data_IF_788480746250
#
_entry.id   IF_788480746250
#
_cell.length_a   1.000
_cell.length_b   1.000
_cell.length_c   1.000
_cell.angle_alpha   90.00
_cell.angle_beta   90.00
_cell.angle_gamma   90.00
#
_symmetry.space_group_name_H-M   'P 1'
#
loop_
_entity.id
_entity.type
_entity.pdbx_description
1 polymer ?
#
# COMPACT_ATOMS: atom_id res chain seq x y z
N UNK A 1 21.20 -8.50 -21.12
CA UNK A 1 20.66 -7.79 -20.01
C UNK A 1 21.16 -5.94 -20.95
N UNK A 2 21.67 -5.91 -21.16
CA UNK A 2 21.90 -4.36 -22.22
C UNK A 2 20.21 -3.92 -23.32
N UNK A 3 20.01 -5.54 -24.00
CA UNK A 3 18.93 -5.23 -24.51
C UNK A 3 17.61 -5.25 -24.09
N UNK A 4 17.24 -5.65 -23.16
CA UNK A 4 16.21 -5.07 -22.09
C UNK A 4 16.09 -3.79 -21.94
N UNK A 5 17.03 -2.78 -21.33
CA UNK A 5 17.40 -1.36 -20.82
C UNK A 5 16.95 -0.76 -21.92
N UNK A 6 17.64 -1.07 -23.02
CA UNK A 6 17.41 -0.43 -24.18
C UNK A 6 15.82 -0.07 -24.79
N UNK A 7 15.27 -1.63 -24.91
CA UNK A 7 13.60 -1.54 -25.24
C UNK A 7 12.92 -1.12 -24.39
N UNK A 8 13.03 -0.69 -23.40
CA UNK A 8 12.42 0.06 -22.13
C UNK A 8 12.41 1.92 -22.41
N UNK A 9 13.64 2.02 -22.95
CA UNK A 9 14.34 3.32 -22.95
C UNK A 9 13.69 3.98 -23.58
N UNK A 10 13.46 3.30 -24.94
CA UNK A 10 13.14 3.94 -26.26
C UNK A 10 11.35 3.47 -26.22
N UNK A 11 10.82 2.23 -25.73
CA UNK A 11 8.93 2.42 -24.99
C UNK A 11 9.19 3.94 -24.80
N UNK A 12 9.93 4.28 -23.74
CA UNK A 12 9.74 5.53 -22.50
C UNK A 12 9.54 6.85 -23.58
N UNK A 13 10.60 6.78 -24.37
CA UNK A 13 10.42 8.31 -25.21
C UNK A 13 9.31 7.58 -25.96
N UNK A 14 8.85 7.00 -26.87
CA UNK A 14 8.08 6.73 -27.34
C UNK A 14 6.38 7.09 -27.26
N UNK A 15 6.35 6.98 -26.24
CA UNK A 15 5.27 7.24 -25.36
C UNK A 15 5.18 8.22 -24.36
N UNK A 16 6.23 8.91 -24.46
CA UNK A 16 6.88 10.05 -23.68
C UNK A 16 5.91 9.99 -22.36
N UNK A 17 6.58 8.93 -21.93
CA UNK A 17 6.84 8.61 -20.02
C UNK A 17 7.67 9.41 -19.34
N UNK A 18 7.27 10.12 -18.30
CA UNK A 18 8.32 10.72 -18.17
C UNK A 18 8.89 10.52 -16.29
N UNK A 19 8.12 9.54 -15.96
CA UNK A 19 8.89 8.91 -14.81
C UNK A 19 8.41 7.55 -14.68
N UNK A 20 9.27 6.35 -13.70
CA UNK A 20 8.61 5.12 -13.53
C UNK A 20 8.91 5.46 -12.02
N UNK A 21 8.36 4.01 -11.77
CA UNK A 21 8.26 3.21 -10.19
C UNK A 21 8.86 2.34 -10.07
N UNK A 22 8.90 1.65 -8.88
CA UNK A 22 9.14 0.09 -8.22
C UNK A 22 8.27 -0.57 -8.92
N UNK A 23 7.30 -0.56 -8.57
CA UNK A 23 6.12 -1.63 -8.64
C UNK A 23 6.02 -1.39 -11.06
N UNK A 24 6.04 -0.54 -11.50
CA UNK A 24 6.27 -0.61 -13.14
C UNK A 24 7.68 -1.45 -13.15
N UNK A 25 9.07 -1.28 -12.77
CA UNK A 25 10.33 -1.91 -12.45
C UNK A 25 10.48 -3.30 -12.57
N UNK A 26 9.54 -3.70 -11.48
CA UNK A 26 9.49 -4.85 -10.99
C UNK A 26 8.60 -6.08 -12.47
N UNK A 27 7.54 -5.17 -12.85
CA UNK A 27 6.68 -6.05 -13.68
C UNK A 27 7.93 -5.99 -15.01
N UNK A 28 7.99 -7.10 -15.83
CA UNK A 28 9.14 -6.90 -16.72
C UNK A 28 7.88 -6.67 -17.69
N UNK A 29 8.60 -5.45 -18.73
CA UNK A 29 7.81 -4.68 -19.93
C UNK A 29 7.01 -5.70 -20.59
N UNK A 30 6.18 -6.39 -20.03
CA UNK A 30 4.93 -7.05 -21.23
C UNK A 30 4.59 -5.91 -21.91
N UNK A 31 4.73 -5.74 -23.06
CA UNK A 31 3.87 -5.28 -24.16
C UNK A 31 2.68 -4.89 -23.26
N UNK A 32 1.49 -5.53 -23.24
CA UNK A 32 0.68 -5.39 -23.04
C UNK A 32 -0.11 -5.10 -21.41
N UNK A 33 0.90 -5.50 -20.60
CA UNK A 33 1.34 -4.73 -19.35
C UNK A 33 1.20 -3.10 -19.33
N UNK A 34 2.12 -2.74 -19.93
CA UNK A 34 2.94 -1.75 -20.66
C UNK A 34 1.94 -0.93 -21.39
N UNK A 35 0.98 -0.70 -21.57
CA UNK A 35 0.02 -0.66 -22.71
C UNK A 35 -0.94 -0.50 -21.67
N UNK A 36 -1.44 -1.45 -20.58
CA UNK A 36 -2.64 -1.62 -20.16
C UNK A 36 -2.21 -0.38 -18.75
N UNK A 37 -0.92 -0.22 -18.42
CA UNK A 37 -0.50 0.48 -16.95
C UNK A 37 0.00 2.18 -17.83
N UNK A 38 0.27 2.76 -18.62
CA UNK A 38 0.59 3.69 -19.32
C UNK A 38 -0.04 3.90 -20.25
N UNK A 39 -0.58 3.70 -21.31
CA UNK A 39 -0.97 4.09 -22.18
C UNK A 39 -2.48 4.24 -22.32
N UNK A 40 -3.12 3.48 -21.47
CA UNK A 40 -4.88 3.67 -21.66
C UNK A 40 -5.26 4.37 -20.37
N UNK A 41 -4.28 4.46 -19.54
CA UNK A 41 -5.03 5.47 -18.30
C UNK A 41 -5.95 4.44 -17.58
N UNK A 42 -6.41 3.37 -18.06
CA UNK A 42 -7.58 2.44 -17.21
C UNK A 42 -6.85 2.21 -16.00
N UNK A 43 -7.03 2.89 -14.55
CA UNK A 43 -7.26 3.08 -13.81
C UNK A 43 -7.93 1.44 -14.09
N UNK A 44 -6.71 0.28 -13.54
CA UNK A 44 -7.37 -0.61 -12.92
C UNK A 44 -8.28 -0.82 -11.72
N UNK A 45 -9.31 -0.55 -12.30
CA UNK A 45 -10.19 -0.98 -11.06
C UNK A 45 -9.44 -1.81 -9.90
N UNK A 46 -8.68 -1.90 -9.58
CA UNK A 46 -8.24 -3.22 -8.57
C UNK A 46 -9.68 -2.91 -7.59
N UNK A 47 -10.58 -3.58 -8.22
CA UNK A 47 -12.14 -3.56 -6.96
C UNK A 47 -11.36 -4.04 -5.62
N UNK A 48 -11.77 -2.55 -4.70
CA UNK A 48 -11.25 -2.14 -3.69
C UNK A 48 -11.71 -3.18 -2.97
N UNK A 49 -9.91 -3.97 -2.18
CA UNK A 49 -10.71 -5.58 -1.51
C UNK A 49 -10.44 -5.48 0.02
N UNK A 50 -10.99 -6.23 1.12
CA UNK A 50 -10.79 -6.27 2.56
C UNK A 50 -9.15 -5.39 2.47
N UNK A 51 -8.41 -6.39 2.03
CA UNK A 51 -6.67 -6.44 2.40
C UNK A 51 -5.91 -5.05 2.09
N UNK A 52 -6.17 -4.31 0.60
CA UNK A 52 -6.15 -3.24 0.49
C UNK A 52 -6.38 -1.72 1.07
N UNK A 53 -7.88 -1.79 1.32
CA UNK A 53 -8.86 -0.84 2.24
C UNK A 53 -8.03 -0.71 3.28
N UNK A 54 -7.45 -1.87 4.04
CA UNK A 54 -7.62 -1.89 5.37
C UNK A 54 -5.77 -1.50 5.38
N UNK A 55 -4.95 -2.10 4.75
CA UNK A 55 -3.53 -1.55 3.99
C UNK A 55 -3.62 0.07 4.11
N UNK A 56 -3.89 0.57 3.30
CA UNK A 56 -4.41 2.02 3.11
C UNK A 56 -4.75 3.05 4.60
N UNK A 57 -6.35 2.46 5.04
CA UNK A 57 -6.36 2.86 6.37
C UNK A 57 -5.84 2.72 6.91
N UNK A 58 -5.05 1.91 7.56
CA UNK A 58 -3.88 1.38 8.49
C UNK A 58 -2.51 2.75 8.27
N UNK A 59 -1.73 2.67 6.96
CA UNK A 59 -0.87 3.61 6.53
C UNK A 59 -1.76 5.17 6.76
N UNK A 60 -2.66 5.56 6.87
CA UNK A 60 -3.54 6.81 7.04
C UNK A 60 -3.27 7.12 8.67
N UNK A 61 -3.52 6.22 9.37
CA UNK A 61 -3.56 6.12 10.64
C UNK A 61 -2.34 6.86 11.68
N UNK A 62 -1.22 5.85 11.14
CA UNK A 62 -0.16 5.79 11.58
C UNK A 62 0.77 7.30 11.11
N UNK A 63 0.53 7.63 9.87
CA UNK A 63 1.11 9.03 9.20
C UNK A 63 0.39 9.93 10.12
N UNK A 64 -0.87 9.97 10.39
CA UNK A 64 -1.74 10.95 10.80
C UNK A 64 -1.05 11.23 12.20
N UNK A 65 -0.68 9.96 12.83
CA UNK A 65 -0.65 9.75 14.42
C UNK A 65 0.94 10.10 14.77
N UNK A 66 1.82 10.08 14.03
CA UNK A 66 3.55 10.92 13.83
C UNK A 66 3.02 12.15 13.50
N UNK A 67 2.55 12.46 12.32
CA UNK A 67 2.72 14.22 12.22
C UNK A 67 2.37 15.31 13.18
N UNK A 68 0.96 14.69 13.43
CA UNK A 68 0.01 15.31 14.22
C UNK A 68 0.16 14.80 16.01
N UNK A 69 1.06 13.92 16.37
CA UNK A 69 1.73 13.41 17.51
C UNK A 69 0.00 13.48 18.59
N UNK A 70 -0.83 12.10 17.70
CA UNK A 70 -1.71 11.82 18.30
C UNK A 70 -1.55 10.44 18.85
N UNK A 71 -2.51 9.68 19.42
CA UNK A 71 -2.98 8.49 19.86
C UNK A 71 -3.59 7.92 18.67
N UNK A 72 -3.18 6.05 18.59
CA UNK A 72 -3.99 5.53 17.31
C UNK A 72 -5.64 5.90 17.36
N UNK A 73 -5.79 5.73 18.53
CA UNK A 73 -7.46 6.29 19.06
C UNK A 73 -8.01 7.17 18.43
N UNK A 74 -7.32 8.29 19.13
CA UNK A 74 -7.86 9.43 18.22
C UNK A 74 -7.74 9.60 16.53
N UNK A 75 -6.29 8.97 16.25
CA UNK A 75 -6.87 9.02 14.46
C UNK A 75 -8.02 7.76 13.91
N UNK A 76 -8.29 6.73 14.91
CA UNK A 76 -9.17 6.42 14.12
C UNK A 76 -10.88 7.33 14.14
N UNK A 77 -10.81 7.96 15.28
CA UNK A 77 -11.72 9.11 15.18
C UNK A 77 -12.13 9.90 14.12
N UNK A 78 -10.93 10.31 13.68
CA UNK A 78 -10.84 11.27 12.22
C UNK A 78 -12.39 11.10 11.16
N UNK A 79 -12.71 11.93 10.58
CA UNK A 79 -13.82 12.20 9.99
C UNK A 79 -13.64 11.47 8.85
N UNK A 80 -11.92 11.75 8.02
CA UNK A 80 -11.67 11.08 6.92
C UNK A 80 -11.48 9.66 6.97
N UNK A 81 -11.00 9.27 8.34
CA UNK A 81 -10.57 8.22 8.83
C UNK A 81 -12.29 6.96 8.92
N UNK A 82 -12.75 7.60 9.23
CA UNK A 82 -14.36 7.11 9.94
C UNK A 82 -15.05 7.15 7.96
N UNK A 83 -14.88 7.77 7.03
CA UNK A 83 -15.54 8.15 5.90
C UNK A 83 -15.15 7.02 5.21
N UNK A 84 -14.04 6.81 5.23
CA UNK A 84 -13.26 5.60 4.68
C UNK A 84 -13.53 4.05 4.98
N UNK A 85 -13.66 3.96 6.07
CA UNK A 85 -14.23 2.93 7.08
C UNK A 85 -15.75 2.54 6.61
N UNK A 86 -16.51 3.72 6.54
CA UNK A 86 -18.03 3.42 6.23
C UNK A 86 -18.23 3.14 4.72
N UNK A 87 -17.46 4.21 4.20
CA UNK A 87 -17.55 3.50 2.47
C UNK A 87 -17.34 2.31 1.64
N UNK A 88 -16.74 1.31 2.60
CA UNK A 88 -16.29 0.16 2.38
C UNK A 88 -17.30 -0.49 2.52
N UNK A 89 -17.68 -1.22 1.41
CA UNK A 89 -18.72 -2.31 0.98
C UNK A 89 -17.74 -3.50 0.12
N UNK A 90 -18.40 -4.72 0.42
CA UNK A 90 -18.28 -6.16 -0.33
C UNK A 90 -19.21 -6.98 -0.24
N UNK A 91 -19.77 -7.06 -1.83
CA UNK A 91 -20.56 -8.52 -2.02
C UNK A 91 -20.02 -9.55 -1.57
N UNK A 92 -18.81 -9.90 -1.63
CA UNK A 92 -18.17 -10.99 -1.24
C UNK A 92 -18.28 -11.04 0.51
N UNK A 93 -19.32 -11.78 1.05
CA UNK A 93 -19.08 -12.14 2.76
C UNK A 93 -17.73 -12.27 3.18
N UNK A 94 -16.28 -13.57 2.95
CA UNK A 94 -15.36 -14.16 3.02
C UNK A 94 -14.89 -12.09 3.20
N UNK A 95 -14.85 -11.55 2.05
CA UNK A 95 -13.96 -10.05 2.01
C UNK A 95 -14.72 -9.21 3.00
N UNK A 96 -15.68 -9.13 3.12
CA UNK A 96 -16.81 -8.33 4.16
C UNK A 96 -16.51 -8.18 5.49
N UNK A 97 -16.24 -9.82 5.99
CA UNK A 97 -15.78 -10.33 7.10
C UNK A 97 -14.43 -10.18 7.77
N UNK A 98 -13.50 -10.27 6.32
CA UNK A 98 -12.19 -9.99 6.92
C UNK A 98 -11.67 -8.74 6.86
N UNK A 99 -12.86 -7.63 5.98
CA UNK A 99 -13.01 -5.90 6.81
C UNK A 99 -13.09 -5.79 8.14
N UNK A 100 -14.66 -6.48 8.79
CA UNK A 100 -14.42 -6.19 9.72
C UNK A 100 -13.75 -6.62 11.09
N UNK A 101 -13.39 -7.53 10.51
CA UNK A 101 -12.17 -8.45 11.57
C UNK A 101 -10.88 -7.29 11.66
N UNK A 102 -10.39 -6.93 10.37
CA UNK A 102 -9.27 -6.19 10.10
C UNK A 102 -9.62 -4.94 10.93
N UNK A 103 -10.65 -4.07 10.97
CA UNK A 103 -11.51 -2.91 11.44
C UNK A 103 -11.11 -3.07 12.99
N UNK A 104 -11.73 -4.15 13.97
CA UNK A 104 -11.16 -4.08 15.28
C UNK A 104 -9.89 -4.44 15.68
N UNK A 105 -8.90 -4.71 14.69
CA UNK A 105 -7.62 -4.68 15.04
C UNK A 105 -6.70 -3.62 14.42
N UNK A 106 -7.44 -2.54 13.83
CA UNK A 106 -6.62 -1.01 13.76
C UNK A 106 -5.93 -0.87 14.98
N UNK A 107 -6.28 -0.59 15.91
CA UNK A 107 -5.53 0.08 17.07
C UNK A 107 -4.29 -0.56 17.77
N UNK A 108 -4.38 -1.69 17.87
CA UNK A 108 -3.70 -2.61 18.01
C UNK A 108 -2.21 -2.79 17.18
N UNK A 109 -2.88 -2.96 15.47
CA UNK A 109 -1.38 -2.68 14.67
C UNK A 109 -1.14 -1.28 14.06
N UNK A 110 -1.70 -0.60 14.61
CA UNK A 110 -1.17 1.02 14.82
C UNK A 110 0.26 1.29 15.96
N UNK A 111 -0.60 0.64 16.75
CA UNK A 111 0.46 0.98 18.29
C UNK A 111 1.39 -0.16 18.22
N UNK A 112 1.25 -1.19 17.89
CA UNK A 112 2.59 -1.62 17.83
C UNK A 112 3.73 -1.11 16.08
N UNK A 113 3.07 -0.12 15.24
CA UNK A 113 4.02 -0.06 14.79
C UNK A 113 4.47 1.57 15.52
N UNK A 114 4.07 2.24 15.83
CA UNK A 114 4.65 3.03 17.08
C UNK A 114 5.61 2.70 18.13
N UNK A 115 4.65 1.48 18.45
CA UNK A 115 6.20 0.94 19.86
C UNK A 115 7.36 1.04 18.93
N UNK A 116 7.36 -0.06 17.69
CA UNK A 116 8.59 -0.31 16.72
C UNK A 116 9.34 1.09 16.15
N UNK A 117 8.45 2.18 15.97
CA UNK A 117 9.57 3.32 15.42
C UNK A 117 10.25 3.87 16.76
N UNK A 118 9.54 3.53 18.52
CA UNK A 118 10.34 4.02 19.18
C UNK A 118 11.71 3.18 19.50
N UNK A 119 11.63 2.34 19.21
CA UNK A 119 13.13 1.74 19.04
C UNK A 119 14.15 2.32 18.37
N UNK A 120 14.07 3.30 17.39
CA UNK A 120 14.72 4.08 16.79
C UNK A 120 15.13 4.61 17.08
N UNK A 121 16.58 5.52 16.65
CA UNK A 121 16.50 6.90 17.35
C UNK A 121 15.73 8.05 17.64
N UNK A 122 15.24 9.29 17.77
CA UNK A 122 14.78 10.19 18.18
C UNK A 122 14.79 10.71 16.67
N UNK A 123 14.06 11.00 15.77
CA UNK A 123 14.17 11.70 15.17
C UNK A 123 12.76 12.53 14.42
N UNK A 124 12.86 13.39 13.77
CA UNK A 124 11.95 13.74 12.73
C UNK A 124 11.30 12.91 11.56
N UNK A 125 10.34 12.67 11.63
CA UNK A 125 9.82 12.09 10.80
C UNK A 125 9.16 12.95 9.69
N UNK A 126 9.30 12.78 8.71
CA UNK A 126 8.85 12.74 6.84
C UNK A 126 7.47 12.06 6.43
N UNK A 127 6.64 12.34 6.46
CA UNK A 127 5.66 10.87 5.87
C UNK A 127 5.37 11.03 4.71
N UNK A 128 5.01 10.44 3.41
CA UNK A 128 5.12 10.15 1.96
C UNK A 128 5.96 10.68 1.43
N UNK A 129 7.45 10.70 1.79
CA UNK A 129 8.39 11.48 0.75
C UNK A 129 8.58 11.25 -0.30
N UNK A 130 7.89 11.71 -1.40
CA UNK A 130 8.66 11.55 -2.46
C UNK A 130 10.12 11.87 -3.19
N UNK A 131 10.81 10.47 -3.61
CA UNK A 131 11.79 10.58 -3.70
C UNK A 131 12.13 10.07 -5.17
N UNK A 132 13.42 11.49 -6.25
CA UNK A 132 13.38 10.90 -7.35
C UNK A 132 14.77 10.87 -8.00
N UNK A 133 15.24 9.22 -8.52
CA UNK A 133 16.61 9.42 -8.48
C UNK A 133 16.62 9.06 -10.10
N UNK A 134 17.89 9.55 -10.84
CA UNK A 134 17.67 9.27 -12.29
C UNK A 134 18.48 8.25 -12.45
N UNK A 135 18.19 7.30 -13.43
CA UNK A 135 18.76 6.12 -14.29
C UNK A 135 19.09 5.73 -15.36
N UNK A 136 20.41 6.06 -15.48
CA UNK A 136 20.73 6.54 -16.81
C UNK A 136 20.21 5.25 -17.91
N UNK A 137 20.36 3.85 -17.33
CA UNK A 137 19.71 3.15 -18.77
C UNK A 137 18.39 3.43 -19.76
N UNK A 138 18.08 3.79 -18.49
CA UNK A 138 15.96 4.29 -18.74
C UNK A 138 16.23 5.53 -19.07
N UNK A 139 17.00 6.15 -18.84
CA UNK A 139 16.63 7.87 -19.53
C UNK A 139 15.20 8.17 -18.62
N UNK A 140 15.04 8.21 -18.13
CA UNK A 140 13.83 8.89 -17.25
C UNK A 140 14.02 8.93 -15.57
N UNK A 141 13.44 9.59 -14.62
CA UNK A 141 13.70 9.64 -13.62
C UNK A 141 12.95 8.31 -13.08
N UNK A 142 13.46 7.80 -11.67
CA UNK A 142 12.67 6.58 -11.01
C UNK A 142 12.33 7.24 -10.11
N UNK A 143 10.76 7.41 -9.59
CA UNK A 143 9.89 8.13 -8.65
C UNK A 143 9.64 7.04 -8.07
N UNK A 144 9.72 7.07 -6.52
CA UNK A 144 9.52 6.34 -5.29
C UNK A 144 8.91 7.38 -4.29
N UNK A 145 7.42 6.73 -3.31
CA UNK A 145 7.16 7.28 -2.11
C UNK A 145 7.66 6.82 -1.18
N UNK A 146 8.71 6.62 -0.02
CA UNK A 146 8.62 6.46 1.10
C UNK A 146 7.65 6.71 2.08
N UNK A 147 6.99 5.77 2.56
CA UNK A 147 6.25 5.76 3.93
C UNK A 147 6.80 6.74 5.09
N UNK A 148 7.88 6.45 5.62
CA UNK A 148 8.56 7.32 6.82
C UNK A 148 10.18 7.86 6.03
N UNK A 149 10.26 9.07 6.44
CA UNK A 149 11.76 9.23 5.90
C UNK A 149 11.92 9.85 7.06
N UNK A 150 13.10 9.76 8.25
CA UNK A 150 13.79 10.33 9.20
C UNK A 150 15.25 10.93 8.46
N UNK A 151 16.42 11.30 9.37
CA UNK A 151 17.56 12.28 8.68
C UNK A 151 18.41 10.76 8.81
N UNK A 152 18.33 9.51 9.36
CA UNK A 152 19.24 8.64 9.65
C UNK A 152 18.79 7.37 8.87
N UNK A 153 17.06 7.15 9.03
CA UNK A 153 16.70 6.00 8.94
C UNK A 153 15.28 6.13 7.92
N UNK A 154 15.03 5.08 7.27
CA UNK A 154 13.61 4.95 6.49
C UNK A 154 12.62 3.80 7.22
N UNK A 155 11.40 3.84 6.96
CA UNK A 155 10.62 2.82 7.12
C UNK A 155 9.76 2.53 6.13
N UNK A 156 9.25 1.35 5.96
CA UNK A 156 7.94 1.17 5.36
C UNK A 156 6.89 0.71 6.22
N UNK A 157 6.13 0.87 6.57
CA UNK A 157 4.63 0.68 7.21
C UNK A 157 3.99 -0.46 6.18
N UNK A 158 4.13 -1.44 7.02
CA UNK A 158 3.81 -2.82 6.49
C UNK A 158 2.44 -3.69 7.49
N UNK A 159 1.03 -3.27 7.03
CA UNK A 159 0.02 -3.29 8.12
C UNK A 159 0.24 -4.75 7.74
N UNK A 160 0.31 -5.45 9.11
CA UNK A 160 -0.29 -7.29 8.73
C UNK A 160 -1.27 -7.94 9.69
N UNK A 161 -2.41 -7.83 9.10
CA UNK A 161 -3.51 -8.04 9.31
C UNK A 161 -4.10 -9.69 10.07
N UNK A 162 -4.55 -10.04 10.96
CA UNK A 162 -4.26 -11.58 11.57
C UNK A 162 -5.61 -12.31 10.24
N UNK A 163 -5.02 -13.35 9.78
CA UNK A 163 -5.62 -13.85 9.29
C UNK A 163 -6.77 -14.52 9.79
N UNK A 164 -8.09 -14.37 9.25
CA UNK A 164 -9.29 -15.08 9.95
C UNK A 164 -9.54 -16.42 9.15
N UNK A 165 -8.90 -17.35 9.52
CA UNK A 165 -9.15 -18.99 9.48
C UNK A 165 -10.61 -19.38 9.80
N UNK A 166 -11.15 -18.97 8.14
CA UNK A 166 -12.53 -19.73 8.30
C UNK A 166 -12.10 -21.31 8.31
N UNK A 167 -12.67 -22.39 9.59
CA UNK A 167 -12.47 -23.40 9.80
C UNK A 167 -13.74 -24.15 8.31
N UNK A 168 -13.62 -24.94 7.32
CA UNK A 168 -14.57 -25.67 6.94
C UNK A 168 -15.60 -25.96 7.76
N UNK A 169 -16.78 -25.49 8.13
CA UNK A 169 -17.99 -26.10 8.18
C UNK A 169 -17.99 -27.62 8.22
N UNK A 170 -17.30 -28.67 8.93
CA UNK A 170 -17.34 -29.35 9.10
C UNK A 170 -19.39 -30.05 8.88
N UNK A 171 -19.15 -30.24 7.60
CA UNK A 171 -20.68 -30.97 7.11
C UNK A 171 -20.60 -32.07 8.03
N UNK A 172 -21.22 -32.60 9.25
CA UNK A 172 -21.09 -33.63 9.92
C UNK A 172 -22.58 -34.19 8.91
N UNK A 173 -21.86 -35.15 8.02
CA UNK A 173 -22.58 -35.98 7.35
C UNK A 173 -23.59 -37.01 8.38
N UNK A 174 -24.69 -36.67 8.47
CA UNK A 174 -25.53 -37.57 9.06
C UNK A 174 -25.47 -39.46 8.37
N UNK A 175 -24.96 -39.94 8.56
CA UNK A 175 -24.86 -41.20 8.20
C UNK A 175 -26.77 -42.16 8.41
N UNK A 176 -26.85 -41.61 7.89
CA UNK A 176 -28.52 -42.76 7.76
C UNK A 176 -28.23 -44.19 7.66
#
# INVERSE_FOLDING_TARGET
>A
MANHLKIIADCYQKFNITNTSVSAAKNPPHIRCFQKHYLTKEQNSKCANASLTLGTIGHDIVEKAIVENLTIAECIQDKKIQDKINSYISFDKKDQMKFEFGIKNLEAIGNNHLENLKELPKQKWKTEAEHMKWIDPINVPFRMFIDLTGETHVNDIKNKFPTVKFSPLKTKQTKD
#
